data_IF_273030937960
#
_entry.id   IF_273030937960
#
_cell.length_a   1.000
_cell.length_b   1.000
_cell.length_c   1.000
_cell.angle_alpha   90.00
_cell.angle_beta   90.00
_cell.angle_gamma   90.00
#
_symmetry.space_group_name_H-M   'P 1'
#
loop_
_entity.id
_entity.type
_entity.pdbx_description
1 polymer ?
#
# COMPACT_ATOMS: atom_id res chain seq x y z
N UNK A 1 8.40 0.39 18.33
CA UNK A 1 8.58 0.11 16.84
C UNK A 1 8.78 1.67 16.36
N UNK A 2 9.86 1.94 15.22
CA UNK A 2 10.13 3.09 14.97
C UNK A 2 8.92 3.83 14.75
N UNK A 3 8.77 5.14 14.94
CA UNK A 3 7.55 6.44 14.44
C UNK A 3 7.29 6.85 13.15
N UNK A 4 8.38 6.28 12.37
CA UNK A 4 8.25 6.77 10.73
C UNK A 4 7.31 5.79 9.67
N UNK A 5 6.72 6.48 8.81
CA UNK A 5 5.91 6.04 8.30
C UNK A 5 6.46 6.49 6.98
N UNK A 6 6.86 5.27 6.15
CA UNK A 6 7.41 5.57 4.85
C UNK A 6 6.44 5.49 3.31
N UNK A 7 6.36 5.77 2.57
CA UNK A 7 6.02 5.46 1.23
C UNK A 7 6.29 6.17 0.16
N UNK A 8 5.93 5.35 -1.29
CA UNK A 8 7.15 6.01 -2.41
C UNK A 8 5.59 6.79 -3.62
N UNK A 9 6.35 7.49 -4.15
CA UNK A 9 5.81 8.15 -5.44
C UNK A 9 6.83 8.98 -5.92
N UNK A 10 6.59 8.26 -7.18
CA UNK A 10 7.20 8.49 -8.80
C UNK A 10 6.64 9.05 -10.00
N UNK A 11 7.32 10.19 -10.40
CA UNK A 11 7.93 11.48 -9.53
C UNK A 11 7.06 12.36 -8.79
N UNK A 12 7.69 12.80 -7.46
CA UNK A 12 7.02 12.89 -6.70
C UNK A 12 6.30 14.64 -6.62
N UNK A 13 6.60 14.76 -7.60
CA UNK A 13 6.16 16.26 -8.38
C UNK A 13 5.00 16.19 -9.05
N UNK A 14 4.57 15.31 -9.80
CA UNK A 14 3.36 14.51 -10.59
C UNK A 14 1.91 14.08 -9.60
N UNK A 15 2.37 14.19 -8.52
CA UNK A 15 1.93 13.87 -7.31
C UNK A 15 -0.07 14.10 -7.08
N UNK A 16 -1.01 13.14 -8.18
CA UNK A 16 -1.96 13.59 -7.79
C UNK A 16 -2.67 14.15 -6.41
N UNK A 17 -3.33 15.45 -6.73
CA UNK A 17 -4.06 16.25 -5.12
C UNK A 17 -4.61 15.47 -4.57
N UNK A 18 -5.41 14.71 -4.57
CA UNK A 18 -6.02 13.98 -3.62
C UNK A 18 -5.34 12.79 -3.00
N UNK A 19 -4.03 12.26 -3.43
CA UNK A 19 -2.93 11.99 -2.64
C UNK A 19 -2.32 13.00 -2.18
N UNK A 20 -2.37 13.93 -2.09
CA UNK A 20 -1.57 14.60 -1.16
C UNK A 20 -2.70 15.03 0.13
N UNK A 21 -3.86 15.19 -0.50
CA UNK A 21 -4.76 15.37 0.96
C UNK A 21 -4.96 14.06 1.72
N UNK A 22 -4.52 12.64 1.17
CA UNK A 22 -4.28 11.16 2.02
C UNK A 22 -3.44 11.72 2.73
N UNK A 23 -2.29 12.12 2.40
CA UNK A 23 -0.89 12.66 3.30
C UNK A 23 -1.64 13.71 4.57
N UNK A 24 -2.13 14.96 4.03
CA UNK A 24 -3.15 15.75 5.08
C UNK A 24 -3.50 15.01 6.51
N UNK A 25 -4.33 14.17 5.99
CA UNK A 25 -5.11 13.06 7.12
C UNK A 25 -3.49 12.62 8.23
N UNK A 26 -2.89 11.77 7.56
CA UNK A 26 -1.91 11.55 8.27
C UNK A 26 -1.24 12.67 9.10
N UNK A 27 -0.74 13.79 8.58
CA UNK A 27 0.05 14.49 9.73
C UNK A 27 -0.92 14.88 10.41
N UNK A 28 -2.82 15.71 10.30
CA UNK A 28 -3.47 15.22 10.97
C UNK A 28 -3.63 14.51 12.19
N UNK A 29 -3.80 13.28 12.07
CA UNK A 29 -4.49 12.15 13.03
C UNK A 29 -3.43 11.33 13.75
N UNK A 30 -1.89 11.61 13.07
CA UNK A 30 -0.21 10.77 13.63
C UNK A 30 0.44 11.93 13.63
N UNK A 31 0.15 13.03 14.44
CA UNK A 31 1.13 14.23 14.66
C UNK A 31 2.67 13.80 15.59
N UNK A 32 2.66 12.79 15.79
CA UNK A 32 3.84 11.94 16.86
C UNK A 32 4.97 10.88 15.54
N UNK A 33 4.15 10.77 14.03
CA UNK A 33 4.91 10.10 13.94
C UNK A 33 5.48 10.82 12.26
N UNK A 34 7.14 10.92 12.22
CA UNK A 34 7.85 11.15 10.77
C UNK A 34 7.12 10.26 9.52
N UNK A 35 6.76 11.27 9.01
CA UNK A 35 6.33 10.69 7.02
C UNK A 35 7.30 10.95 6.73
N UNK A 36 7.61 10.05 5.76
CA UNK A 36 8.46 10.13 4.91
C UNK A 36 8.17 9.41 3.36
N UNK A 37 7.61 10.88 2.68
CA UNK A 37 7.41 10.35 0.88
C UNK A 37 8.43 10.59 0.39
N UNK A 38 9.03 9.34 -0.02
CA UNK A 38 10.03 9.17 -1.16
C UNK A 38 9.81 8.95 -2.33
N UNK A 39 11.18 9.06 -3.35
CA UNK A 39 11.08 8.83 -4.98
C UNK A 39 12.46 8.48 -5.02
N UNK A 40 12.91 8.24 -6.66
CA UNK A 40 14.21 7.30 -6.66
C UNK A 40 15.62 8.39 -6.26
N UNK A 41 15.10 10.03 -6.14
CA UNK A 41 16.27 10.91 -5.73
C UNK A 41 16.31 11.13 -4.23
N UNK A 42 15.92 10.65 -3.53
CA UNK A 42 15.74 10.51 -1.88
C UNK A 42 16.54 9.01 -1.79
N UNK A 43 15.73 8.21 -2.40
CA UNK A 43 15.92 6.69 -2.06
C UNK A 43 17.69 6.37 -1.14
N UNK A 44 18.67 7.26 -1.81
CA UNK A 44 19.73 6.72 -1.25
C UNK A 44 20.30 7.43 -0.01
N UNK A 45 19.41 8.67 0.43
CA UNK A 45 19.27 9.07 1.52
C UNK A 45 19.05 8.07 3.29
N UNK A 46 18.04 6.81 2.16
CA UNK A 46 17.30 5.64 3.11
C UNK A 46 18.44 4.67 3.18
N UNK A 47 18.81 4.25 1.92
CA UNK A 47 19.07 2.70 1.34
C UNK A 47 20.81 3.07 0.83
N UNK A 48 21.46 2.35 1.25
CA UNK A 48 23.07 2.17 0.46
C UNK A 48 22.61 1.87 -1.19
N UNK A 49 23.69 2.49 -1.93
CA UNK A 49 23.53 1.80 -3.03
C UNK A 49 23.65 0.60 -3.91
N UNK A 50 23.92 -0.43 -2.90
CA UNK A 50 23.82 -1.76 -2.91
C UNK A 50 22.18 -2.37 -3.38
N UNK A 51 22.07 -2.29 -2.43
CA UNK A 51 20.49 -2.04 -1.70
C UNK A 51 19.42 -2.10 -2.60
N UNK A 52 19.59 0.06 -3.15
CA UNK A 52 18.93 0.23 -3.81
C UNK A 52 19.25 -0.72 -5.45
N UNK A 53 20.30 -0.88 -5.81
CA UNK A 53 20.70 -1.54 -7.32
C UNK A 53 19.78 -3.23 -6.91
N UNK A 54 19.98 -3.75 -6.14
CA UNK A 54 19.24 -5.08 -5.72
C UNK A 54 17.70 -5.13 -5.61
N UNK A 55 16.99 -4.11 -5.17
CA UNK A 55 15.24 -4.08 -4.87
C UNK A 55 14.97 -3.12 -6.39
N UNK A 56 15.80 -1.97 -7.14
CA UNK A 56 15.10 -1.30 -8.37
C UNK A 56 15.63 -1.85 -9.63
N UNK A 57 14.78 -2.02 -10.12
CA UNK A 57 14.80 -2.70 -11.91
C UNK A 57 14.27 -1.81 -12.56
N UNK A 58 14.51 -0.95 -13.48
CA UNK A 58 13.73 0.04 -14.13
C UNK A 58 12.95 -0.38 -15.01
N UNK A 59 13.06 -2.15 -15.71
CA UNK A 59 12.15 -2.58 -16.71
C UNK A 59 11.25 -3.24 -15.66
N UNK A 60 11.18 -3.11 -14.10
CA UNK A 60 9.99 -3.81 -13.80
C UNK A 60 8.77 -2.46 -13.95
N UNK A 61 7.45 -2.52 -13.38
CA UNK A 61 7.10 -2.11 -13.34
C UNK A 61 7.15 -0.76 -12.03
N UNK A 62 6.19 0.23 -11.88
CA UNK A 62 6.90 0.81 -10.75
C UNK A 62 5.81 0.58 -9.34
N UNK A 63 4.77 -0.12 -9.27
CA UNK A 63 4.47 -0.41 -8.11
C UNK A 63 4.98 -2.12 -7.98
N UNK A 64 6.12 -2.89 -8.61
CA UNK A 64 6.70 -3.97 -8.28
C UNK A 64 7.93 -3.20 -7.58
N UNK A 65 8.24 -2.35 -7.86
CA UNK A 65 9.62 -1.67 -7.78
C UNK A 65 9.32 -0.53 -6.39
N UNK A 66 8.28 -0.22 -5.92
CA UNK A 66 7.41 0.48 -4.63
C UNK A 66 7.72 -1.01 -3.44
N UNK A 67 6.91 -2.00 -3.74
CA UNK A 67 6.31 -3.46 -3.24
C UNK A 67 8.25 -3.89 -3.03
N UNK A 68 9.10 -3.74 -3.68
CA UNK A 68 10.76 -3.69 -3.26
C UNK A 68 11.42 -3.00 -2.52
N UNK A 69 11.17 -1.57 -2.44
CA UNK A 69 11.78 -0.72 -1.51
C UNK A 69 11.33 -0.74 -0.58
N UNK A 70 9.82 -0.79 -0.13
CA UNK A 70 8.92 -1.29 0.85
C UNK A 70 9.67 -2.13 1.99
N UNK A 71 10.18 -3.11 1.12
CA UNK A 71 10.44 -4.39 2.17
C UNK A 71 11.76 -4.14 2.54
N UNK A 72 12.74 -3.52 1.68
CA UNK A 72 14.18 -2.74 1.94
C UNK A 72 14.30 -1.84 3.42
N UNK A 73 13.71 -0.86 3.46
CA UNK A 73 13.14 0.35 3.87
C UNK A 73 12.70 -0.31 5.25
N UNK A 74 11.59 -1.11 5.37
CA UNK A 74 11.29 -1.85 6.44
C UNK A 74 12.04 -2.35 7.32
N UNK A 75 13.06 -3.42 6.33
CA UNK A 75 14.09 -4.00 7.07
C UNK A 75 15.23 -3.49 7.35
N UNK A 76 15.89 -2.70 7.12
CA UNK A 76 16.87 -1.64 7.67
C UNK A 76 15.92 -0.56 8.94
N UNK A 77 15.34 0.15 8.59
CA UNK A 77 14.84 1.29 9.08
C UNK A 77 13.43 0.58 10.77
N UNK A 78 12.80 -0.54 10.16
CA UNK A 78 11.72 -0.70 10.96
C UNK A 78 10.55 0.53 10.02
N UNK A 79 9.79 0.69 11.22
CA UNK A 79 8.29 1.32 10.98
C UNK A 79 7.23 0.83 10.48
N UNK A 80 6.49 1.99 9.44
CA UNK A 80 5.27 1.67 8.98
C UNK A 80 5.47 1.99 7.39
N UNK A 81 4.99 1.24 6.44
CA UNK A 81 4.57 1.52 5.58
C UNK A 81 2.79 1.78 5.22
N UNK A 82 2.49 2.38 4.41
CA UNK A 82 1.30 3.02 3.70
C UNK A 82 1.23 3.18 2.55
N UNK A 83 0.48 2.72 1.48
CA UNK A 83 0.28 3.18 0.01
C UNK A 83 -0.50 4.64 -0.07
N UNK A 84 -0.22 5.82 -0.84
CA UNK A 84 -0.23 7.04 -0.78
C UNK A 84 -1.70 6.99 -0.85
N UNK A 85 -2.92 6.21 -1.59
CA UNK A 85 -4.02 6.33 -1.69
C UNK A 85 -4.37 5.39 -0.25
N UNK A 86 -4.01 5.73 0.97
CA UNK A 86 -4.42 5.43 2.49
C UNK A 86 -5.20 6.57 2.57
N UNK A 87 -6.42 6.44 3.58
CA UNK A 87 -6.84 8.17 4.35
C UNK A 87 -6.96 7.63 5.96
N UNK A 88 -6.05 8.11 6.52
CA UNK A 88 -6.17 7.81 8.42
C UNK A 88 -7.20 9.03 8.55
N UNK A 89 -8.24 8.05 9.78
CA UNK A 89 -9.09 8.74 10.10
C UNK A 89 -9.46 8.35 11.60
N UNK A 90 -8.25 8.07 11.99
CA UNK A 90 -8.31 7.74 14.05
C UNK A 90 -6.88 8.22 14.20
N UNK A 91 -6.30 8.64 15.79
CA UNK A 91 -4.81 8.97 15.72
C UNK A 91 -4.59 8.17 16.35
N UNK A 92 -5.13 7.08 16.43
CA UNK A 92 -4.38 5.96 17.67
C UNK A 92 -4.25 4.60 16.86
N UNK A 93 -5.03 4.73 15.46
CA UNK A 93 -4.53 4.01 14.68
C UNK A 93 -3.32 2.82 14.62
N UNK A 94 -2.32 3.56 14.59
CA UNK A 94 -1.53 2.53 14.77
C UNK A 94 -0.89 1.46 15.87
N UNK A 95 -1.29 2.35 17.22
CA UNK A 95 -1.07 1.73 18.52
C UNK A 95 -1.80 0.62 18.29
N UNK A 96 -2.36 -0.08 17.89
CA UNK A 96 -3.09 -1.70 17.49
C UNK A 96 -2.00 -2.43 16.84
N UNK A 97 -0.60 -2.29 15.91
CA UNK A 97 0.49 -2.76 15.29
C UNK A 97 1.29 -2.84 16.34
N UNK A 98 1.81 -3.76 17.55
CA UNK A 98 2.86 -4.02 17.74
C UNK A 98 3.28 -4.99 18.43
N UNK A 99 2.55 -6.08 18.20
CA UNK A 99 2.60 -7.27 19.01
C UNK A 99 3.88 -8.53 18.51
N UNK A 100 3.86 -8.23 16.96
CA UNK A 100 4.55 -8.91 16.42
C UNK A 100 5.97 -8.28 15.77
N UNK A 101 6.80 -9.20 15.14
CA UNK A 101 7.94 -8.58 14.41
C UNK A 101 7.65 -7.79 12.80
N UNK A 102 6.44 -8.09 12.24
CA UNK A 102 6.08 -7.39 11.37
C UNK A 102 3.95 -8.00 11.50
N UNK A 103 3.24 -6.65 11.02
CA UNK A 103 2.28 -6.30 11.12
C UNK A 103 1.36 -6.52 9.33
N UNK A 104 0.95 -7.38 9.44
CA UNK A 104 -0.15 -6.74 7.99
C UNK A 104 -1.60 -7.21 7.93
N UNK A 105 -2.24 -7.05 7.04
CA UNK A 105 -3.81 -6.58 7.13
C UNK A 105 -4.12 -7.56 6.15
N UNK A 106 -4.88 -8.23 7.04
CA UNK A 106 -5.59 -9.98 5.65
C UNK A 106 -6.73 -9.31 5.52
N UNK A 107 -7.30 -10.23 4.82
CA UNK A 107 -8.79 -9.97 3.76
C UNK A 107 -9.36 -11.35 5.24
N UNK A 108 -11.11 -11.33 5.00
CA UNK A 108 -11.62 -12.23 5.67
C UNK A 108 -11.73 -13.90 5.58
N UNK A 109 -10.38 -14.01 4.43
CA UNK A 109 -10.14 -15.18 4.14
C UNK A 109 -8.69 -16.09 4.41
N UNK A 110 -8.29 -15.01 5.04
CA UNK A 110 -6.57 -15.27 5.51
C UNK A 110 -5.51 -14.42 4.72
N UNK A 111 -5.72 -14.48 3.40
CA UNK A 111 -5.10 -13.85 2.34
C UNK A 111 -4.07 -12.73 2.64
N UNK A 112 -3.20 -12.44 3.00
CA UNK A 112 -2.31 -11.01 3.26
C UNK A 112 -2.14 -10.30 2.38
N UNK A 113 -2.51 -8.45 2.53
CA UNK A 113 -2.70 -7.41 1.99
C UNK A 113 -1.44 -6.53 2.46
N UNK A 114 0.02 -7.71 1.87
CA UNK A 114 1.14 -6.92 2.41
C UNK A 114 1.34 -5.32 1.33
N UNK A 115 0.36 -5.74 0.56
CA UNK A 115 0.60 -4.26 -0.56
C UNK A 115 0.20 -3.32 0.37
N UNK A 116 -0.72 -3.20 1.28
CA UNK A 116 -1.07 -1.96 1.62
C UNK A 116 -1.03 -1.36 2.90
N UNK A 117 -0.31 -1.98 3.74
CA UNK A 117 0.03 -1.60 4.95
C UNK A 117 1.32 -2.59 5.32
N UNK A 118 2.21 -2.67 6.01
CA UNK A 118 3.08 -3.51 6.71
C UNK A 118 3.63 -2.61 7.50
N UNK A 119 3.53 -2.84 8.96
CA UNK A 119 4.53 -2.49 10.18
C UNK A 119 5.71 -3.33 10.90
N UNK A 120 6.91 -2.83 11.09
CA UNK A 120 7.80 -3.97 10.95
C UNK A 120 9.04 -3.39 12.45
N UNK A 121 9.29 -4.35 13.03
CA UNK A 121 10.49 -4.15 14.23
C UNK A 121 11.63 -3.88 12.89
N UNK A 122 12.62 -3.01 13.16
CA UNK A 122 14.17 -3.24 12.57
C UNK A 122 14.60 -4.25 13.34
N UNK A 123 15.27 -4.79 11.91
CA UNK A 123 16.04 -5.87 12.48
C UNK A 123 14.93 -7.32 12.76
N UNK A 124 14.05 -7.56 11.98
CA UNK A 124 13.23 -8.28 12.13
C UNK A 124 14.20 -9.94 11.63
N UNK A 125 14.19 -10.90 11.74
CA UNK A 125 14.38 -11.85 10.95
C UNK A 125 13.59 -12.46 9.86
N UNK A 126 11.88 -11.99 10.13
CA UNK A 126 11.19 -12.02 9.07
C UNK A 126 11.39 -11.62 8.03
N UNK A 127 11.74 -10.24 8.38
CA UNK A 127 12.05 -9.21 7.15
C UNK A 127 12.96 -9.26 6.24
N UNK A 128 14.37 -10.14 7.10
CA UNK A 128 15.41 -10.19 6.78
C UNK A 128 14.92 -11.50 5.65
N UNK A 129 14.50 -12.64 5.99
CA UNK A 129 14.01 -13.72 5.35
C UNK A 129 13.48 -13.16 4.09
N UNK A 130 11.94 -12.29 4.06
CA UNK A 130 11.33 -11.65 2.91
C UNK A 130 11.90 -10.90 2.13
N UNK A 131 12.76 -9.89 2.54
CA UNK A 131 14.20 -9.09 1.89
C UNK A 131 15.10 -10.21 0.91
N UNK A 132 15.39 -11.22 1.23
CA UNK A 132 16.36 -12.56 0.79
C UNK A 132 15.59 -12.83 -0.74
N UNK A 133 14.29 -13.22 -0.11
CA UNK A 133 13.38 -14.03 -1.34
C UNK A 133 13.22 -13.03 -2.48
N UNK A 134 12.75 -11.52 -1.93
CA UNK A 134 12.57 -10.73 -2.80
C UNK A 134 13.62 -10.40 -3.61
N UNK A 135 14.71 -10.01 -3.73
CA UNK A 135 16.44 -10.06 -3.88
C UNK A 135 15.97 -11.30 -5.12
N UNK A 136 16.37 -12.12 -4.46
CA UNK A 136 16.17 -13.61 -5.67
C UNK A 136 15.27 -13.34 -6.74
N UNK A 137 14.44 -12.86 -6.26
CA UNK A 137 13.00 -12.71 -7.77
C UNK A 137 13.49 -11.83 -8.42
N UNK A 138 13.87 -10.37 -7.73
CA UNK A 138 14.22 -9.62 -8.69
C UNK A 138 15.47 -9.93 -9.85
N UNK A 139 16.48 -10.64 -8.89
CA UNK A 139 17.51 -11.21 -9.79
C UNK A 139 16.82 -11.99 -10.98
N UNK A 140 16.09 -13.00 -10.72
CA UNK A 140 15.60 -13.81 -11.96
C UNK A 140 14.99 -12.74 -12.93
N UNK A 141 13.81 -11.85 -12.26
CA UNK A 141 13.07 -10.66 -13.25
C UNK A 141 14.70 -10.56 -14.10
N UNK A 142 15.68 -9.96 -13.67
CA UNK A 142 16.49 -9.35 -14.37
C UNK A 142 16.99 -10.40 -15.56
N UNK A 143 17.24 -11.71 -15.03
CA UNK A 143 17.57 -12.89 -16.25
C UNK A 143 17.15 -13.20 -16.54
N UNK A 144 15.77 -13.27 -16.72
CA UNK A 144 14.80 -13.75 -17.65
C UNK A 144 14.65 -12.48 -18.76
N UNK A 145 14.71 -10.95 -18.43
CA UNK A 145 14.76 -9.91 -19.41
C UNK A 145 16.14 -10.22 -20.40
N UNK A 146 17.19 -10.45 -20.03
CA UNK A 146 18.51 -10.47 -20.25
C UNK A 146 18.67 -10.89 -21.42
N UNK A 147 17.77 -12.70 -21.40
CA UNK A 147 17.37 -13.74 -22.00
C UNK A 147 16.36 -14.00 -22.73
N UNK A 148 16.61 -13.62 -24.28
CA UNK A 148 15.47 -14.04 -25.34
C UNK A 148 15.19 -15.33 -25.59
N UNK A 149 16.31 -16.49 -25.02
CA UNK A 149 16.20 -17.76 -24.74
C UNK A 149 15.59 -18.24 -23.79
N UNK A 150 15.66 -17.68 -21.98
CA UNK A 150 15.17 -18.08 -21.41
C UNK A 150 13.14 -17.90 -21.21
N UNK A 151 13.45 -16.56 -22.16
CA UNK A 151 11.96 -16.17 -22.04
C UNK A 151 11.10 -17.56 -23.03
N UNK A 152 11.23 -17.53 -23.93
CA UNK A 152 10.68 -18.78 -24.52
C UNK A 152 10.76 -19.98 -24.21
N UNK A 153 11.59 -20.42 -23.80
CA UNK A 153 11.91 -21.68 -23.14
C UNK A 153 11.22 -22.08 -22.14
N UNK A 154 11.11 -20.92 -21.57
CA UNK A 154 10.28 -21.01 -19.47
C UNK A 154 8.99 -19.93 -19.21
N UNK A 155 8.29 -20.14 -20.99
CA UNK A 155 7.15 -18.93 -21.41
C UNK A 155 6.31 -19.18 -19.89
N UNK A 156 6.10 -20.26 -19.33
CA UNK A 156 5.42 -20.16 -18.30
C UNK A 156 5.27 -19.31 -16.58
N UNK A 157 7.11 -19.91 -16.53
CA UNK A 157 7.96 -18.88 -15.41
C UNK A 157 7.91 -17.41 -16.02
N UNK A 158 8.23 -17.11 -16.94
CA UNK A 158 7.91 -15.67 -17.30
C UNK A 158 7.14 -15.11 -17.45
N UNK A 159 5.78 -15.86 -17.20
CA UNK A 159 4.36 -15.26 -17.35
C UNK A 159 3.80 -14.86 -15.39
N UNK A 160 4.88 -15.52 -14.89
CA UNK A 160 4.71 -15.74 -13.40
C UNK A 160 6.00 -14.46 -12.56
N UNK A 161 6.66 -14.41 -13.49
CA UNK A 161 7.95 -13.41 -12.73
C UNK A 161 7.26 -11.74 -13.29
N UNK A 162 6.27 -11.60 -14.21
CA UNK A 162 5.77 -10.85 -14.45
C UNK A 162 4.33 -10.02 -14.00
N UNK A 163 3.63 -11.08 -12.91
CA UNK A 163 2.82 -10.99 -11.97
C UNK A 163 2.94 -9.78 -10.73
N UNK A 164 1.59 -8.79 -11.07
CA UNK A 164 1.55 -8.28 -9.92
C UNK A 164 2.33 -8.31 -8.44
N UNK A 165 1.70 -9.52 -7.91
CA UNK A 165 1.91 -10.16 -6.63
C UNK A 165 3.35 -10.66 -6.45
N UNK A 166 4.10 -10.73 -7.38
CA UNK A 166 5.89 -11.51 -7.97
C UNK A 166 6.10 -11.27 -6.36
N UNK A 167 6.74 -10.05 -5.92
CA UNK A 167 7.69 -9.35 -5.10
C UNK A 167 7.10 -9.54 -3.77
N UNK A 168 5.85 -9.61 -3.41
CA UNK A 168 5.19 -9.17 -2.33
C UNK A 168 4.73 -10.03 -2.11
N UNK A 169 2.80 -10.33 -1.81
CA UNK A 169 2.13 -11.35 -1.69
C UNK A 169 2.42 -12.66 -2.14
N UNK A 170 3.11 -12.91 -3.00
CA UNK A 170 3.21 -14.54 -3.68
C UNK A 170 4.83 -14.87 -2.96
N UNK A 171 5.46 -14.04 -2.08
CA UNK A 171 6.56 -13.95 -1.40
C UNK A 171 5.58 -14.71 0.25
N UNK A 172 5.36 -13.96 0.55
CA UNK A 172 4.77 -13.83 1.94
C UNK A 172 3.43 -14.85 2.24
N UNK A 173 2.64 -15.33 1.14
CA UNK A 173 1.75 -16.62 1.19
C UNK A 173 2.43 -17.99 1.15
N UNK A 174 3.71 -17.66 0.73
CA UNK A 174 4.51 -19.01 0.50
C UNK A 174 5.14 -19.13 1.96
N UNK A 175 5.89 -17.68 3.05
CA UNK A 175 6.10 -18.12 4.49
C UNK A 175 4.77 -18.68 5.15
N UNK A 176 3.98 -17.83 4.71
CA UNK A 176 2.55 -17.89 6.05
C UNK A 176 2.21 -19.28 7.02
N UNK A 177 2.53 -20.20 6.34
CA UNK A 177 2.38 -21.54 7.17
C UNK A 177 3.59 -22.15 7.62
N UNK A 178 4.81 -21.26 7.84
CA UNK A 178 5.62 -21.49 8.92
C UNK A 178 5.44 -20.66 9.83
N UNK A 179 4.85 -19.75 9.77
CA UNK A 179 4.99 -17.95 10.93
C UNK A 179 4.08 -18.41 11.91
N UNK A 180 4.59 -18.48 12.78
CA UNK A 180 3.85 -17.55 14.29
C UNK A 180 3.37 -16.49 14.59
N UNK A 181 2.46 -16.24 15.68
CA UNK A 181 1.93 -14.71 16.13
C UNK A 181 3.06 -13.66 16.16
N UNK A 182 3.75 -14.60 16.90
CA UNK A 182 4.79 -13.39 17.28
C UNK A 182 5.96 -12.76 15.95
N UNK A 183 5.98 -13.81 15.07
CA UNK A 183 6.32 -13.20 13.59
C UNK A 183 5.58 -12.44 12.58
N UNK A 184 4.24 -12.83 12.59
CA UNK A 184 3.50 -12.14 11.86
C UNK A 184 2.40 -12.04 12.43
N UNK A 185 1.97 -10.64 13.28
CA UNK A 185 0.52 -10.31 13.71
C UNK A 185 -0.65 -9.97 12.31
N UNK A 186 -1.58 -10.11 12.40
CA UNK A 186 -2.65 -10.28 11.32
C UNK A 186 -3.83 -9.47 11.66
N UNK A 187 -3.98 -8.33 11.19
CA UNK A 187 -5.32 -7.63 11.72
C UNK A 187 -6.25 -7.86 10.01
N UNK A 188 -7.36 -8.30 11.19
CA UNK A 188 -8.49 -8.33 9.99
C UNK A 188 -8.86 -7.07 8.95
N UNK A 189 -9.19 -6.85 7.79
CA UNK A 189 -9.58 -5.81 7.13
C UNK A 189 -11.13 -5.03 8.22
N UNK A 190 -11.90 -6.10 8.57
CA UNK A 190 -12.85 -5.84 9.07
C UNK A 190 -13.12 -5.24 10.23
N UNK A 191 -11.78 -5.64 11.12
CA UNK A 191 -11.83 -4.97 12.80
C UNK A 191 -11.31 -3.45 12.49
N UNK A 192 -10.51 -3.49 11.13
CA UNK A 192 -10.13 -1.86 11.00
C UNK A 192 -10.70 -0.97 9.75
N UNK A 193 -12.13 -1.36 9.50
CA UNK A 193 -12.99 -0.88 9.09
C UNK A 193 -12.34 -0.11 7.36
N UNK A 194 -11.01 -0.66 6.55
CA UNK A 194 -10.68 -0.60 5.67
C UNK A 194 -11.32 -0.20 4.28
N UNK A 195 -12.29 -0.73 4.24
CA UNK A 195 -12.97 -0.78 2.91
C UNK A 195 -14.89 -0.41 3.44
N UNK A 196 -15.30 0.68 3.06
CA UNK A 196 -16.72 0.81 3.39
C UNK A 196 -17.32 1.14 2.34
N UNK A 197 -16.97 0.83 0.89
CA UNK A 197 -17.47 0.33 -0.65
C UNK A 197 -17.45 -1.31 -0.06
N UNK A 198 -17.16 -1.97 0.62
CA UNK A 198 -17.57 -3.25 1.36
C UNK A 198 -18.90 -3.77 2.21
N UNK A 199 -18.61 -2.92 3.03
CA UNK A 199 -19.85 -2.93 4.19
C UNK A 199 -21.01 -2.03 3.57
N UNK A 200 -20.46 -1.17 2.26
CA UNK A 200 -22.34 -0.52 2.23
C UNK A 200 -22.28 -0.60 0.90
N UNK A 201 -21.67 -1.05 0.33
CA UNK A 201 -21.85 -1.15 -1.30
C UNK A 201 -22.23 -2.75 -1.58
N UNK A 202 -23.49 -3.15 -1.87
CA UNK A 202 -24.25 -4.08 -2.25
C UNK A 202 -23.56 -5.40 -3.03
N UNK A 203 -22.72 -5.99 -2.17
CA UNK A 203 -22.49 -7.51 -2.33
C UNK A 203 -21.39 -7.65 -3.41
N UNK A 204 -21.12 -9.07 -3.27
CA UNK A 204 -20.07 -9.44 -4.45
C UNK A 204 -19.53 -8.97 -5.47
N UNK A 205 -20.49 -8.11 -6.11
CA UNK A 205 -20.03 -7.23 -7.33
C UNK A 205 -19.05 -6.30 -7.21
N UNK A 206 -19.14 -5.96 -5.73
CA UNK A 206 -17.85 -4.93 -5.58
C UNK A 206 -16.46 -5.36 -5.36
N UNK A 207 -16.34 -6.49 -4.86
CA UNK A 207 -15.06 -6.99 -4.97
C UNK A 207 -14.41 -7.61 -6.38
N UNK A 208 -15.13 -7.20 -7.54
CA UNK A 208 -14.40 -7.74 -8.80
C UNK A 208 -14.52 -6.45 -9.97
N UNK A 209 -15.36 -5.17 -9.46
CA UNK A 209 -15.33 -4.00 -10.86
C UNK A 209 -14.93 -2.80 -10.59
N UNK A 210 -14.29 -2.34 -10.99
CA UNK A 210 -13.53 -1.28 -11.17
C UNK A 210 -14.80 -0.12 -11.18
N UNK A 211 -15.43 -0.13 -11.68
CA UNK A 211 -16.68 0.47 -12.02
C UNK A 211 -17.91 0.60 -10.81
N UNK A 212 -17.54 -0.22 -10.20
CA UNK A 212 -18.32 0.34 -8.74
C UNK A 212 -18.09 1.05 -7.83
N UNK A 213 -16.27 0.57 -7.63
CA UNK A 213 -15.22 1.46 -6.97
C UNK A 213 -15.48 2.68 -7.90
N UNK A 214 -15.14 3.15 -8.29
CA UNK A 214 -15.62 4.49 -9.37
C UNK A 214 -16.50 5.42 -9.25
N UNK A 215 -18.22 4.32 -9.33
CA UNK A 215 -19.66 5.12 -9.07
C UNK A 215 -19.59 5.17 -7.13
N UNK A 216 -18.95 4.48 -6.61
CA UNK A 216 -19.22 4.76 -5.46
C UNK A 216 -18.08 5.74 -4.99
N UNK A 217 -16.99 6.21 -5.03
CA UNK A 217 -15.94 6.98 -4.80
C UNK A 217 -16.29 8.23 -5.68
N UNK A 218 -16.29 8.43 -6.31
CA UNK A 218 -16.24 9.54 -7.43
C UNK A 218 -17.92 10.08 -8.01
N UNK A 219 -18.85 9.32 -7.45
CA UNK A 219 -20.20 10.17 -7.56
C UNK A 219 -20.17 11.00 -6.79
N UNK A 220 -21.21 11.97 -6.44
CA UNK A 220 -21.75 12.50 -5.44
C UNK A 220 -22.45 11.50 -4.39
N UNK A 221 -22.63 12.30 -3.05
CA UNK A 221 -23.24 11.48 -1.97
C UNK A 221 -24.69 11.63 -2.01
N UNK A 222 -25.03 10.17 -1.73
CA UNK A 222 -26.47 10.12 -1.90
C UNK A 222 -27.20 10.66 -0.38
N UNK A 223 -28.39 10.91 0.02
CA UNK A 223 -28.55 10.95 1.08
C UNK A 223 -28.81 10.14 2.10
N UNK A 224 -28.79 8.95 1.86
CA UNK A 224 -28.85 7.87 2.75
C UNK A 224 -27.81 6.86 2.68
N UNK A 225 -26.67 7.74 2.32
CA UNK A 225 -24.88 7.35 2.67
C UNK A 225 -24.49 7.78 4.08
N UNK A 226 -24.05 6.27 4.41
CA UNK A 226 -23.71 6.45 6.11
C UNK A 226 -22.46 7.42 6.22
N UNK A 227 -22.48 7.74 6.97
CA UNK A 227 -21.14 9.03 7.78
C UNK A 227 -20.12 8.43 7.62
N UNK A 228 -19.33 8.18 6.78
CA UNK A 228 -18.49 6.97 6.17
C UNK A 228 -17.15 7.62 7.18
N UNK A 229 -16.98 8.87 7.34
CA UNK A 229 -16.14 8.81 8.54
C UNK A 229 -16.13 8.82 10.23
N UNK A 230 -17.30 8.70 10.38
CA UNK A 230 -18.13 7.91 11.76
C UNK A 230 -18.19 6.52 12.17
N UNK A 231 -18.52 5.85 10.20
CA UNK A 231 -18.47 4.65 10.57
C UNK A 231 -16.62 4.28 10.70
N UNK A 232 -15.51 5.03 10.26
CA UNK A 232 -14.44 4.96 10.13
C UNK A 232 -13.42 4.92 11.12
N UNK A 233 -14.28 5.79 12.02
CA UNK A 233 -13.47 6.79 13.50
C UNK A 233 -12.87 5.90 14.23
N UNK A 234 -12.33 4.91 13.91
CA UNK A 234 -11.47 3.95 14.07
C UNK A 234 -10.49 2.80 13.59
N UNK A 235 -10.42 3.38 11.92
CA UNK A 235 -9.86 2.75 11.23
C UNK A 235 -8.50 3.73 9.70
N UNK A 236 -9.01 3.02 8.71
CA UNK A 236 -7.99 3.70 7.76
C UNK A 236 -8.46 3.56 6.68
N UNK A 237 -9.14 3.99 5.46
CA UNK A 237 -9.86 3.86 4.15
C UNK A 237 -8.45 3.39 3.66
N UNK A 238 -8.64 2.34 2.64
CA UNK A 238 -7.42 2.15 1.83
C UNK A 238 -8.33 1.99 0.45
N UNK A 239 -7.98 3.45 -0.43
CA UNK A 239 -8.45 3.28 -2.10
C UNK A 239 -7.98 2.59 -2.73
N UNK A 240 -8.12 2.81 -4.44
CA UNK A 240 -7.09 2.07 -5.59
C UNK A 240 -6.84 3.08 -6.57
N UNK A 241 -5.20 3.64 -5.95
CA UNK A 241 -5.14 4.65 -7.43
C UNK A 241 -5.21 4.30 -8.50
N UNK A 242 -4.91 3.15 -8.95
CA UNK A 242 -5.07 2.40 -10.38
C UNK A 242 -6.23 2.84 -10.79
N UNK A 243 -7.42 2.49 -10.27
CA UNK A 243 -9.01 2.73 -10.47
C UNK A 243 -9.49 3.99 -10.52
N UNK A 244 -8.68 4.52 -10.31
CA UNK A 244 -9.44 6.55 -9.97
C UNK A 244 -9.66 6.77 -11.36
N UNK A 245 -10.46 7.60 -11.54
CA UNK A 245 -10.65 8.06 -13.12
C UNK A 245 -9.25 9.07 -13.62
N UNK A 246 -9.12 8.96 -14.80
CA UNK A 246 -7.59 10.13 -14.90
C UNK A 246 -8.07 11.80 -14.66
N UNK A 247 -9.11 11.66 -14.86
CA UNK A 247 -9.67 13.56 -14.69
C UNK A 247 -9.27 13.76 -13.35
N UNK A 248 -10.37 12.83 -11.93
CA UNK A 248 -9.53 13.35 -10.61
C UNK A 248 -7.87 13.19 -10.40
N UNK A 249 -7.15 12.49 -10.94
CA UNK A 249 -6.04 12.16 -10.86
C UNK A 249 -5.08 13.65 -11.44
N UNK A 250 -5.54 14.08 -12.13
CA UNK A 250 -5.12 15.62 -12.81
C UNK A 250 -5.29 16.81 -12.08
N UNK A 251 -6.27 16.40 -11.30
CA UNK A 251 -7.04 18.01 -10.34
C UNK A 251 -5.59 18.21 -9.20
N UNK A 252 -5.68 19.08 -8.80
CA UNK A 252 -5.26 20.15 -7.92
C UNK A 252 -6.02 19.63 -6.33
N UNK A 253 -5.58 19.70 -5.23
CA UNK A 253 -5.96 19.53 -4.13
C UNK A 253 -7.46 20.65 -4.02
N UNK A 254 -7.77 21.81 -4.32
CA UNK A 254 -9.10 22.67 -4.00
C UNK A 254 -9.55 22.21 -5.53
N UNK A 255 -9.44 22.02 -6.26
CA UNK A 255 -10.27 21.45 -7.79
C UNK A 255 -10.54 20.40 -7.25
N UNK A 256 -9.92 19.03 -6.67
CA UNK A 256 -10.65 17.91 -6.35
C UNK A 256 -11.62 17.79 -5.58
N UNK A 257 -11.57 19.02 -4.33
CA UNK A 257 -12.41 19.12 -3.16
C UNK A 257 -13.75 19.78 -3.61
N UNK A 258 -13.20 21.00 -4.90
CA UNK A 258 -14.76 21.48 -5.61
C UNK A 258 -15.56 20.01 -6.31
N UNK A 259 -15.41 19.06 -6.41
CA UNK A 259 -15.63 18.13 -7.26
C UNK A 259 -17.58 17.82 -6.39
N UNK A 260 -17.10 18.04 -5.00
CA UNK A 260 -18.43 17.45 -4.23
C UNK A 260 -18.57 15.64 -4.81
N UNK A 261 -17.52 14.84 -5.07
CA UNK A 261 -17.82 13.61 -5.13
C UNK A 261 -17.68 13.30 -3.45
N UNK A 262 -17.93 11.40 -3.21
CA UNK A 262 -17.85 10.75 -2.40
C UNK A 262 -16.68 11.52 -1.07
N UNK A 263 -15.44 10.60 -2.23
CA UNK A 263 -14.11 10.64 -1.69
C UNK A 263 -13.79 12.20 -1.39
N UNK A 264 -14.47 13.44 -2.16
CA UNK A 264 -13.85 14.82 -1.58
C UNK A 264 -14.58 15.00 -0.27
N UNK A 265 -16.32 14.73 -0.22
CA UNK A 265 -16.39 15.07 0.75
C UNK A 265 -15.63 14.34 1.80
N UNK A 266 -15.91 12.81 1.97
CA UNK A 266 -14.89 12.43 3.22
C UNK A 266 -13.21 13.25 3.25
N UNK A 267 -12.56 13.81 2.66
CA UNK A 267 -11.50 14.31 2.77
C UNK A 267 -11.50 15.49 3.46
N UNK A 268 -12.78 16.13 2.79
CA UNK A 268 -13.00 17.62 3.77
C UNK A 268 -13.88 16.83 5.49
N UNK A 269 -14.35 16.25 5.31
CA UNK A 269 -14.79 16.09 7.14
C UNK A 269 -13.26 15.62 7.67
N UNK A 270 -12.45 15.02 7.02
CA UNK A 270 -11.65 14.49 7.71
C UNK A 270 -10.60 15.62 8.06
N UNK A 271 -10.72 16.27 7.01
CA UNK A 271 -9.51 17.58 7.35
C UNK A 271 -10.66 18.46 8.25
N UNK A 272 -11.53 18.72 8.25
CA UNK A 272 -11.86 19.96 9.09
C UNK A 272 -12.02 20.77 8.05
#
# INVERSE_FOLDING_TARGET
>A
MNKTIFTFWEPRSAMPGYLRLCLETWRKFLPGWQIEVLDYERLPAFLPQDEIQAVVCPDMKLFNQADAIRCALLRRHGGVWFDLDTVILHPNMLDRFGDGEVSVICNGKGGVYGSFFVAAKPNSELMERWYGELVARVGEFRSFRASLVKRLFRRKRWRQVRRWDFVLNAILDRMLPDLTPMQLARHHEEDLHVRPERAFGRDEVFRKSRDVYVDYWFSAPRGDDVDIVAWAAGGILFLHNSWTPPEFRRMDEKSFLATGCRLAHVLKEALG
#
